data_IF_240862941432
#
_entry.id   IF_240862941432
#
_cell.length_a   1.000
_cell.length_b   1.000
_cell.length_c   1.000
_cell.angle_alpha   90.00
_cell.angle_beta   90.00
_cell.angle_gamma   90.00
#
_symmetry.space_group_name_H-M   'P 1'
#
loop_
_entity.id
_entity.type
_entity.pdbx_description
1 polymer ?
#
# COMPACT_ATOMS: atom_id res chain seq x y z
N UNK A 1 -44.69 3.76 -1.31
CA UNK A 1 -44.24 2.94 0.63
C UNK A 1 -43.88 3.45 1.50
N UNK A 2 -44.51 4.22 2.24
CA UNK A 2 -44.52 5.52 3.01
C UNK A 2 -44.76 5.02 4.71
N UNK A 3 -44.31 3.54 4.78
CA UNK A 3 -45.57 3.11 6.44
C UNK A 3 -44.82 2.86 7.38
N UNK A 4 -43.43 2.50 7.25
CA UNK A 4 -42.29 2.03 7.89
C UNK A 4 -41.62 2.78 8.59
N UNK A 5 -42.44 3.95 9.88
CA UNK A 5 -42.02 4.64 10.28
C UNK A 5 -43.06 5.14 11.40
N UNK A 6 -43.76 4.41 11.53
CA UNK A 6 -45.04 4.39 12.73
C UNK A 6 -45.20 3.43 13.91
N UNK A 7 -44.17 2.20 13.44
CA UNK A 7 -44.62 0.68 14.75
C UNK A 7 -43.62 0.00 15.03
N UNK A 8 -42.37 0.94 15.36
CA UNK A 8 -40.94 0.46 15.87
C UNK A 8 -40.76 1.53 16.42
N UNK A 9 -40.63 1.32 18.07
CA UNK A 9 -40.42 2.11 19.28
C UNK A 9 -38.85 2.33 19.04
N UNK A 10 -38.64 3.53 19.01
CA UNK A 10 -36.84 3.88 19.21
C UNK A 10 -35.52 3.50 19.74
N UNK A 11 -35.54 3.08 18.71
CA UNK A 11 -34.20 2.92 17.72
C UNK A 11 -33.99 3.35 16.43
N UNK A 12 -34.49 4.77 16.48
CA UNK A 12 -34.56 5.56 15.31
C UNK A 12 -32.55 5.89 14.40
N UNK A 13 -32.55 5.21 13.42
CA UNK A 13 -31.34 5.57 13.12
C UNK A 13 -31.10 7.08 13.40
N UNK A 14 -29.95 7.45 13.83
CA UNK A 14 -29.58 8.60 15.05
C UNK A 14 -29.26 10.04 13.95
N UNK A 15 -30.07 11.49 14.44
CA UNK A 15 -29.35 12.19 12.87
C UNK A 15 -27.99 12.45 12.99
N UNK A 16 -27.22 11.86 14.04
CA UNK A 16 -25.93 11.85 13.93
C UNK A 16 -25.52 11.03 12.48
N UNK A 17 -26.08 9.56 12.90
CA UNK A 17 -25.65 8.52 11.92
C UNK A 17 -25.91 8.96 10.73
N UNK A 18 -27.38 9.46 10.53
CA UNK A 18 -27.23 10.44 9.09
C UNK A 18 -26.44 11.21 8.82
N UNK A 19 -25.79 12.00 9.28
CA UNK A 19 -24.36 12.99 8.84
C UNK A 19 -23.11 12.38 9.10
N UNK A 20 -23.09 11.43 9.41
CA UNK A 20 -21.75 10.23 9.67
C UNK A 20 -21.66 9.56 8.33
N UNK A 21 -23.04 9.06 7.72
CA UNK A 21 -23.26 8.70 5.97
C UNK A 21 -23.12 9.31 5.34
N UNK A 22 -23.50 10.55 5.69
CA UNK A 22 -23.24 11.93 4.46
C UNK A 22 -21.88 12.34 3.99
N UNK A 23 -20.95 12.55 5.55
CA UNK A 23 -19.50 12.43 5.55
C UNK A 23 -18.62 11.81 4.81
N UNK A 24 -18.94 10.02 5.15
CA UNK A 24 -18.13 9.20 4.61
C UNK A 24 -18.63 8.66 3.16
N UNK A 25 -19.68 9.08 2.48
CA UNK A 25 -20.21 9.28 1.38
C UNK A 25 -19.11 10.36 0.32
N UNK A 26 -19.34 11.54 1.31
CA UNK A 26 -18.37 12.57 0.46
C UNK A 26 -16.67 12.45 0.20
N UNK A 27 -16.60 11.65 1.93
CA UNK A 27 -15.40 11.13 1.79
C UNK A 27 -14.68 10.11 0.64
N UNK A 28 -15.67 9.81 0.48
CA UNK A 28 -15.40 8.74 -0.55
C UNK A 28 -15.00 8.71 -1.92
N UNK A 29 -16.22 9.73 -2.44
CA UNK A 29 -16.45 10.61 -3.48
C UNK A 29 -15.07 11.65 -4.10
N UNK A 30 -14.60 12.29 -2.82
CA UNK A 30 -13.48 13.19 -3.06
C UNK A 30 -12.19 12.19 -3.20
N UNK A 31 -12.32 11.51 -2.44
CA UNK A 31 -10.91 10.00 -2.66
C UNK A 31 -10.55 9.77 -3.88
N UNK A 32 -12.23 9.35 -4.28
CA UNK A 32 -11.81 8.91 -5.80
C UNK A 32 -11.51 9.86 -6.82
N UNK A 33 -12.19 11.22 -6.78
CA UNK A 33 -11.95 12.27 -7.06
C UNK A 33 -9.95 12.48 -7.57
N UNK A 34 -9.35 12.41 -6.24
CA UNK A 34 -8.09 12.71 -6.04
C UNK A 34 -7.44 11.36 -6.65
N UNK A 35 -8.16 10.53 -6.43
CA UNK A 35 -7.40 8.88 -6.79
C UNK A 35 -6.96 8.73 -8.39
N UNK A 36 -8.28 9.50 -8.90
CA UNK A 36 -8.49 9.45 -10.67
C UNK A 36 -7.05 11.03 -10.93
N UNK A 37 -7.18 12.06 -10.47
CA UNK A 37 -5.97 12.77 -10.77
C UNK A 37 -4.73 12.42 -10.93
N UNK A 38 -4.70 11.60 -9.69
CA UNK A 38 -2.91 10.79 -9.48
C UNK A 38 -2.59 9.89 -10.20
N UNK A 39 -4.00 9.51 -10.57
CA UNK A 39 -3.81 7.70 -11.67
C UNK A 39 -2.56 7.80 -12.60
N UNK A 40 -2.20 8.56 -13.13
CA UNK A 40 -1.22 8.69 -14.32
C UNK A 40 0.04 8.76 -13.61
N UNK A 41 -0.13 9.93 -12.49
CA UNK A 41 1.51 9.53 -11.73
C UNK A 41 1.62 8.64 -11.04
N UNK A 42 1.06 8.01 -10.51
CA UNK A 42 0.89 6.27 -9.54
C UNK A 42 1.23 5.46 -10.52
N UNK A 43 0.72 4.98 -11.94
CA UNK A 43 0.90 4.25 -12.95
C UNK A 43 3.02 4.98 -13.04
N UNK A 44 3.38 6.02 -13.63
CA UNK A 44 4.26 5.74 -13.72
C UNK A 44 5.35 5.30 -12.50
N UNK A 45 5.20 6.12 -11.47
CA UNK A 45 5.94 5.80 -10.32
C UNK A 45 5.75 4.12 -10.05
N UNK A 46 5.14 3.18 -10.02
CA UNK A 46 4.85 1.57 -10.01
C UNK A 46 5.41 1.53 -10.68
N UNK A 47 5.60 1.90 -12.57
CA UNK A 47 6.20 1.12 -13.83
C UNK A 47 7.91 1.27 -13.09
N UNK A 48 8.18 2.19 -12.40
CA UNK A 48 9.68 2.36 -12.65
C UNK A 48 10.20 1.78 -11.39
N UNK A 49 9.47 1.63 -10.05
CA UNK A 49 9.11 0.14 -8.80
C UNK A 49 9.30 -0.93 -9.53
N UNK A 50 8.26 -1.25 -10.46
CA UNK A 50 8.23 -2.63 -10.88
C UNK A 50 9.62 -2.63 -11.77
N UNK A 51 10.27 -1.87 -12.27
CA UNK A 51 11.67 -2.18 -13.47
C UNK A 51 12.53 -2.48 -11.97
N UNK A 52 12.66 -1.79 -11.15
CA UNK A 52 14.01 -1.81 -9.77
C UNK A 52 13.25 -3.27 -9.35
N UNK A 53 12.30 -4.07 -9.10
CA UNK A 53 12.48 -5.09 -8.68
C UNK A 53 12.68 -6.09 -9.61
N UNK A 54 12.84 -5.87 -11.17
CA UNK A 54 13.05 -6.62 -12.07
C UNK A 54 14.57 -6.22 -12.40
N UNK A 55 15.23 -5.32 -11.89
CA UNK A 55 16.76 -5.05 -12.35
C UNK A 55 16.64 -4.41 -11.08
N UNK A 56 17.26 -5.13 -10.01
CA UNK A 56 17.89 -4.53 -9.05
C UNK A 56 19.30 -3.78 -9.43
N UNK A 57 19.20 -2.61 -8.76
CA UNK A 57 20.22 -1.88 -8.74
C UNK A 57 21.85 -2.28 -8.96
N UNK A 58 22.76 -2.08 -9.61
CA UNK A 58 24.28 -2.89 -9.16
C UNK A 58 24.96 -2.53 -7.72
N UNK A 59 24.25 -1.67 -7.28
CA UNK A 59 24.39 -0.47 -5.75
C UNK A 59 23.81 -1.49 -4.41
N UNK A 60 22.55 -1.70 -4.96
CA UNK A 60 21.57 -2.71 -4.32
C UNK A 60 21.47 -4.05 -3.96
N UNK A 61 22.36 -4.78 -5.08
CA UNK A 61 23.18 -5.69 -5.01
C UNK A 61 24.06 -6.63 -4.23
N UNK A 62 24.50 -5.31 -3.64
CA UNK A 62 25.93 -4.94 -2.71
C UNK A 62 25.85 -5.24 -1.34
N UNK A 63 24.05 -5.04 -0.61
CA UNK A 63 23.67 -5.30 0.33
C UNK A 63 22.78 -6.61 0.79
N UNK A 64 23.25 -7.44 0.12
CA UNK A 64 23.41 -8.91 0.82
C UNK A 64 24.23 -9.14 2.17
N UNK A 65 23.01 -8.87 3.16
CA UNK A 65 23.67 -9.73 4.59
C UNK A 65 24.22 -10.90 4.82
N UNK A 66 25.47 -10.88 4.00
CA UNK A 66 25.89 -12.78 3.88
C UNK A 66 27.10 -12.81 3.11
N UNK A 67 27.55 -11.91 2.05
CA UNK A 67 29.01 -11.95 1.72
C UNK A 67 29.71 -11.15 2.47
N UNK A 68 30.67 -12.00 3.08
CA UNK A 68 31.90 -11.84 4.59
C UNK A 68 32.24 -10.60 4.48
N UNK A 69 32.03 -9.34 5.59
CA UNK A 69 32.53 -8.37 6.32
C UNK A 69 34.30 -9.04 6.01
N UNK A 70 35.01 -8.32 5.29
CA UNK A 70 36.21 -7.99 5.54
C UNK A 70 36.60 -7.08 3.92
N UNK A 71 37.46 -6.43 4.70
CA UNK A 71 38.60 -5.35 3.56
C UNK A 71 38.15 -4.55 2.43
N UNK A 72 38.36 -3.01 3.23
CA UNK A 72 38.88 -1.90 1.71
C UNK A 72 37.61 -0.83 1.88
N UNK A 73 37.70 0.47 2.26
CA UNK A 73 36.68 1.59 2.36
C UNK A 73 37.25 1.76 0.52
N UNK A 74 36.36 0.99 -0.03
CA UNK A 74 36.10 1.20 -1.15
C UNK A 74 34.76 1.45 -1.48
N UNK A 75 34.76 3.04 -1.15
CA UNK A 75 33.51 3.92 -1.49
C UNK A 75 34.00 3.92 -3.21
N UNK A 76 33.95 2.58 -4.32
CA UNK A 76 33.99 2.82 -5.84
C UNK A 76 33.20 3.61 -6.34
N UNK A 77 33.55 4.72 -6.75
CA UNK A 77 33.43 5.46 -8.37
C UNK A 77 33.00 4.36 -8.77
N UNK A 78 31.54 4.25 -8.94
CA UNK A 78 31.02 3.32 -9.81
C UNK A 78 31.19 4.11 -11.25
N UNK A 79 31.63 3.41 -11.88
CA UNK A 79 32.16 3.62 -13.52
C UNK A 79 30.70 4.25 -13.94
N UNK A 80 30.82 5.61 -14.84
CA UNK A 80 29.58 5.94 -15.35
C UNK A 80 29.07 5.24 -16.47
N UNK A 81 30.55 4.59 -17.30
CA UNK A 81 29.97 3.44 -18.04
C UNK A 81 28.85 2.18 -17.23
N UNK A 82 29.22 1.56 -16.26
CA UNK A 82 27.99 0.93 -15.71
C UNK A 82 26.75 1.13 -15.47
N UNK A 83 26.60 2.63 -15.08
CA UNK A 83 25.26 3.44 -14.85
C UNK A 83 24.82 3.45 -16.59
N UNK A 84 25.19 3.97 -17.58
CA UNK A 84 24.53 4.08 -18.80
C UNK A 84 24.71 2.23 -19.56
N UNK A 85 25.17 1.61 -19.38
CA UNK A 85 24.52 0.40 -19.84
C UNK A 85 23.38 -0.13 -18.55
N UNK A 86 23.09 0.19 -17.47
CA UNK A 86 21.93 -0.17 -16.46
C UNK A 86 20.53 0.63 -17.17
N UNK A 87 20.86 2.33 -17.24
CA UNK A 87 19.82 2.44 -18.21
C UNK A 87 19.34 2.41 -19.57
N UNK A 88 20.33 1.75 -20.33
CA UNK A 88 19.95 1.31 -21.73
C UNK A 88 18.88 -0.04 -21.47
N UNK A 89 19.69 -1.05 -20.29
CA UNK A 89 18.72 -2.11 -20.23
C UNK A 89 17.69 -1.65 -19.59
N UNK A 90 17.06 -0.67 -18.56
CA UNK A 90 16.34 0.13 -17.88
C UNK A 90 15.22 0.12 -19.52
N UNK A 91 15.41 1.06 -20.19
CA UNK A 91 15.16 1.69 -21.38
C UNK A 91 14.79 0.27 -21.95
N UNK A 92 15.29 -0.35 -22.63
CA UNK A 92 14.84 -1.95 -23.17
C UNK A 92 13.87 -2.55 -22.29
N UNK A 93 13.83 -2.83 -20.79
CA UNK A 93 12.50 -3.76 -20.29
C UNK A 93 11.65 -3.07 -20.35
N UNK A 94 11.61 -1.47 -20.29
CA UNK A 94 10.15 -0.40 -20.22
C UNK A 94 9.94 -0.69 -21.79
N UNK A 95 10.64 -0.74 -22.68
CA UNK A 95 9.94 -1.29 -23.67
C UNK A 95 8.80 -2.54 -24.00
N UNK A 96 10.10 -3.49 -23.62
CA UNK A 96 9.57 -4.92 -22.87
C UNK A 96 7.89 -5.36 -22.38
N UNK A 97 7.97 -3.89 -21.48
CA UNK A 97 7.23 -4.45 -20.26
C UNK A 97 5.71 -3.80 -21.27
N UNK A 98 5.94 -2.67 -21.51
CA UNK A 98 4.85 -2.22 -22.73
C UNK A 98 4.15 -3.24 -23.97
N UNK A 99 5.33 -3.95 -24.01
CA UNK A 99 5.29 -5.02 -25.37
C UNK A 99 4.04 -6.43 -24.63
N UNK A 100 4.04 -6.32 -22.92
CA UNK A 100 3.44 -7.79 -22.63
C UNK A 100 4.62 -8.81 -22.21
N UNK A 101 5.66 -8.77 -22.71
CA UNK A 101 6.90 -9.82 -22.88
C UNK A 101 6.91 -10.22 -21.70
N UNK A 102 6.87 -9.30 -20.86
CA UNK A 102 7.24 -9.77 -19.44
C UNK A 102 6.44 -10.30 -18.11
N UNK A 103 4.50 -10.49 -18.88
CA UNK A 103 3.16 -10.84 -17.78
C UNK A 103 3.74 -12.19 -17.38
N UNK A 104 4.70 -13.26 -18.32
CA UNK A 104 4.65 -14.41 -17.67
C UNK A 104 5.68 -14.27 -16.17
N UNK A 105 6.64 -13.08 -15.84
CA UNK A 105 7.65 -12.91 -14.85
C UNK A 105 7.02 -13.18 -13.35
N UNK A 106 7.54 -13.79 -12.91
CA UNK A 106 7.17 -13.21 -11.11
C UNK A 106 8.09 -12.72 -10.32
N UNK A 107 7.64 -11.91 -9.88
CA UNK A 107 8.20 -10.84 -8.94
C UNK A 107 7.74 -10.85 -7.69
N UNK A 108 8.76 -10.84 -6.59
CA UNK A 108 8.72 -10.41 -5.12
C UNK A 108 7.84 -8.70 -4.47
N UNK A 109 7.24 -8.94 -4.41
CA UNK A 109 6.53 -7.37 -3.95
C UNK A 109 6.49 -7.76 -2.14
N UNK A 110 6.74 -6.95 -1.95
CA UNK A 110 6.02 -6.64 -0.25
C UNK A 110 4.99 -6.03 -0.45
N UNK A 111 3.56 -6.48 0.47
CA UNK A 111 2.72 -5.75 0.07
C UNK A 111 2.50 -5.98 1.90
N UNK A 112 2.07 -4.71 2.47
CA UNK A 112 1.92 -4.20 3.73
C UNK A 112 0.09 -4.87 4.15
N UNK A 113 0.29 -5.46 4.35
CA UNK A 113 -1.23 -6.57 5.19
C UNK A 113 -1.56 -6.24 6.14
N UNK A 114 -2.75 -5.25 6.33
CA UNK A 114 -3.15 -4.80 7.84
C UNK A 114 -3.57 -6.39 8.15
N UNK A 115 -2.96 -6.79 9.36
CA UNK A 115 -3.47 -8.24 9.39
C UNK A 115 -4.67 -7.33 10.91
N UNK A 116 -5.94 -7.64 10.22
CA UNK A 116 -7.07 -7.54 11.62
C UNK A 116 -7.07 -8.86 12.10
N UNK A 117 -6.60 -8.76 13.55
CA UNK A 117 -6.92 -10.27 14.24
C UNK A 117 -8.27 -10.53 14.30
N UNK A 118 -8.81 -11.19 13.42
CA UNK A 118 -9.59 -12.34 13.68
C UNK A 118 -9.73 -13.43 14.71
N UNK A 119 -10.00 -13.24 15.86
CA UNK A 119 -9.92 -14.31 17.15
C UNK A 119 -10.19 -13.64 18.27
N UNK A 120 -10.83 -12.90 18.73
CA UNK A 120 -11.46 -12.30 20.29
C UNK A 120 -12.92 -12.66 20.71
N UNK A 121 -13.54 -13.30 19.67
CA UNK A 121 -14.88 -13.14 19.92
C UNK A 121 -15.60 -14.20 20.16
N UNK A 122 -14.92 -15.41 21.12
CA UNK A 122 -15.57 -16.27 21.67
C UNK A 122 -14.94 -17.39 22.59
N UNK A 123 -14.95 -16.93 23.39
CA UNK A 123 -15.60 -17.95 24.81
C UNK A 123 -14.37 -18.58 26.11
N UNK A 124 -13.54 -17.22 26.67
CA UNK A 124 -12.97 -17.67 27.81
C UNK A 124 -12.92 -16.57 28.70
N UNK A 125 -12.33 -16.58 29.88
CA UNK A 125 -13.33 -15.25 31.38
C UNK A 125 -12.61 -14.58 31.61
N UNK A 126 -12.89 -13.87 32.07
CA UNK A 126 -11.95 -12.20 32.75
C UNK A 126 -11.32 -11.99 33.50
N UNK A 127 -10.40 -13.41 34.00
CA UNK A 127 -9.34 -13.37 34.89
C UNK A 127 -8.27 -14.17 33.78
N UNK A 128 -8.48 -13.75 32.43
CA UNK A 128 -7.23 -14.03 31.44
C UNK A 128 -7.17 -12.87 30.35
N UNK A 129 -8.40 -12.10 30.46
CA UNK A 129 -7.92 -10.70 29.70
C UNK A 129 -7.28 -9.92 30.18
N UNK A 130 -6.99 -9.21 31.06
CA UNK A 130 -6.39 -8.77 32.04
C UNK A 130 -4.83 -8.90 32.03
N UNK A 131 -4.26 -9.50 31.26
CA UNK A 131 -2.95 -10.43 31.43
C UNK A 131 -2.54 -9.89 29.83
N UNK A 132 -3.42 -10.45 28.79
CA UNK A 132 -3.60 -9.71 27.47
C UNK A 132 -3.88 -8.36 27.33
N UNK A 133 -4.42 -7.37 27.84
CA UNK A 133 -4.45 -6.29 27.75
C UNK A 133 -3.22 -5.52 28.17
N UNK A 134 -2.02 -5.92 29.36
CA UNK A 134 -1.38 -5.71 29.44
C UNK A 134 0.15 -5.85 28.06
N UNK A 135 -0.13 -6.44 27.65
CA UNK A 135 0.55 -6.98 26.76
C UNK A 135 0.16 -6.22 25.55
N UNK A 136 -0.65 -6.41 24.89
CA UNK A 136 -1.65 -5.22 23.80
C UNK A 136 -1.32 -3.36 24.09
N UNK A 137 -0.42 -3.43 25.13
CA UNK A 137 -0.23 -1.90 25.85
C UNK A 137 1.41 -1.27 25.79
N UNK A 138 1.67 -1.96 24.49
CA UNK A 138 3.05 -2.14 24.45
C UNK A 138 3.45 -1.41 23.00
N UNK A 139 2.95 -0.89 22.35
CA UNK A 139 2.87 0.11 20.93
C UNK A 139 4.32 -0.54 19.82
N UNK A 140 4.09 -1.77 19.56
CA UNK A 140 5.43 -1.90 18.67
C UNK A 140 5.22 -3.16 18.15
N UNK A 141 3.74 -3.38 16.96
CA UNK A 141 3.54 -4.40 16.10
C UNK A 141 3.47 -3.36 15.06
N UNK A 142 4.83 -3.73 14.09
CA UNK A 142 5.46 -2.98 13.21
C UNK A 142 4.31 -3.62 12.29
N UNK A 143 3.66 -2.96 11.03
CA UNK A 143 3.39 -3.43 10.10
C UNK A 143 4.26 -4.76 9.50
N UNK A 144 3.95 -5.75 9.49
CA UNK A 144 4.64 -7.10 9.14
C UNK A 144 4.39 -7.06 7.09
N UNK A 145 5.53 -6.03 6.61
CA UNK A 145 5.48 -6.29 5.04
C UNK A 145 5.80 -7.81 4.81
N UNK A 146 5.23 -8.45 4.35
CA UNK A 146 4.44 -9.67 3.80
C UNK A 146 4.96 -9.98 2.63
N UNK A 147 5.99 -10.32 2.14
CA UNK A 147 6.87 -10.61 0.64
C UNK A 147 5.96 -11.76 -0.09
N UNK A 148 5.46 -11.41 -1.09
CA UNK A 148 4.20 -12.03 -1.90
C UNK A 148 4.93 -12.31 -3.41
N UNK A 149 4.41 -13.27 -3.78
CA UNK A 149 5.13 -13.84 -5.02
C UNK A 149 3.77 -13.72 -5.97
N UNK A 150 4.05 -12.36 -7.11
CA UNK A 150 3.01 -12.15 -7.99
C UNK A 150 3.34 -12.20 -9.29
N UNK A 151 2.56 -12.13 -10.21
CA UNK A 151 2.79 -12.23 -12.22
C UNK A 151 3.10 -10.51 -11.88
N UNK A 152 3.55 -9.98 -13.05
CA UNK A 152 3.95 -8.88 -12.83
C UNK A 152 2.68 -8.13 -13.25
N UNK A 153 1.57 -8.27 -14.53
CA UNK A 153 0.51 -7.41 -14.38
C UNK A 153 -0.42 -7.38 -13.39
N UNK A 154 -0.17 -8.48 -12.05
CA UNK A 154 -0.91 -8.38 -10.49
C UNK A 154 -0.05 -7.07 -10.26
N UNK A 155 1.37 -7.60 -9.80
CA UNK A 155 2.32 -6.83 -9.67
C UNK A 155 2.13 -5.54 -9.36
N UNK A 156 2.11 -5.05 -11.02
CA UNK A 156 1.71 -3.58 -11.46
C UNK A 156 0.39 -2.95 -10.96
N UNK A 157 -0.52 -3.68 -10.70
CA UNK A 157 -2.05 -3.09 -10.35
C UNK A 157 -1.66 -2.75 -8.51
N UNK A 158 -0.93 -3.61 -7.78
CA UNK A 158 -0.74 -3.27 -7.01
C UNK A 158 -0.07 -2.67 -6.19
N UNK A 159 0.89 -2.45 -7.11
CA UNK A 159 1.96 -0.78 -7.23
C UNK A 159 1.17 0.05 -7.53
N UNK A 160 0.12 0.49 -8.30
CA UNK A 160 -0.50 1.77 -9.06
C UNK A 160 -1.16 2.20 -7.58
N UNK A 161 -1.74 0.77 -6.53
CA UNK A 161 -2.56 1.21 -6.13
C UNK A 161 -1.81 2.21 -4.27
N UNK A 162 -0.59 1.09 -4.45
CA UNK A 162 0.09 1.50 -3.10
C UNK A 162 0.41 3.09 -3.71
N UNK A 163 0.91 3.64 -4.76
CA UNK A 163 1.55 4.48 -5.02
C UNK A 163 0.39 5.50 -5.04
N UNK A 164 -0.38 5.13 -5.63
CA UNK A 164 -1.96 5.88 -5.65
C UNK A 164 -1.81 6.63 -4.34
N UNK A 165 -2.04 5.77 -3.33
CA UNK A 165 -2.49 5.74 -1.88
C UNK A 165 -1.76 6.86 -0.82
N UNK A 166 -0.56 7.25 -1.41
CA UNK A 166 0.80 7.21 -1.11
C UNK A 166 1.18 9.12 -1.56
N UNK A 167 0.22 9.26 -2.59
CA UNK A 167 0.43 10.85 -3.51
C UNK A 167 -0.44 10.94 -2.69
N UNK A 168 -1.54 10.46 -2.77
CA UNK A 168 -2.84 11.36 -1.98
C UNK A 168 -2.80 12.18 -0.51
N UNK A 169 -3.11 13.40 -0.49
CA UNK A 169 -3.13 14.18 0.82
C UNK A 169 -4.21 13.97 1.31
N UNK A 170 -3.97 12.91 2.84
CA UNK A 170 -5.00 12.74 3.49
C UNK A 170 -5.95 13.62 4.58
N UNK A 171 -4.80 15.00 4.62
CA UNK A 171 -5.44 16.31 4.84
C UNK A 171 -6.20 17.39 4.28
N UNK A 172 -5.53 17.16 3.05
CA UNK A 172 -6.73 17.78 2.10
C UNK A 172 -8.13 16.90 1.30
N UNK A 173 -8.01 16.11 0.93
CA UNK A 173 -9.09 14.99 1.16
C UNK A 173 -9.69 15.31 2.18
N UNK A 174 -9.94 15.02 3.53
CA UNK A 174 -10.73 15.43 4.47
C UNK A 174 -11.47 16.82 5.11
N UNK A 175 -10.33 17.72 4.48
CA UNK A 175 -11.09 19.20 4.65
C UNK A 175 -11.88 18.84 3.59
N UNK A 176 -12.00 18.93 2.61
CA UNK A 176 -12.61 19.49 0.99
C UNK A 176 -13.79 18.26 0.89
N UNK A 177 -14.01 17.04 1.65
CA UNK A 177 -14.58 16.24 1.96
C UNK A 177 -15.71 16.96 2.89
N UNK A 178 -15.48 17.59 4.54
CA UNK A 178 -16.22 18.38 5.12
C UNK A 178 -16.34 19.59 4.17
N UNK A 179 -16.27 20.45 3.59
CA UNK A 179 -16.63 21.75 3.00
C UNK A 179 -17.83 20.45 2.11
N UNK A 180 -17.65 19.97 1.61
CA UNK A 180 -18.77 19.62 0.62
C UNK A 180 -20.47 18.75 1.52
N UNK A 181 -20.32 19.00 2.93
CA UNK A 181 -21.18 18.19 3.89
C UNK A 181 -22.12 19.39 4.13
#
# INVERSE_FOLDING_TARGET
EATKFTEVGYVGRDVESMIRDLTEISLNMVKSEHIEKVQAKAESLAEERLLDLLLPSPRSASGRPGRLAEESGRSISIDNEEKEKYKETRERLRLQLKEGKLDNRYVDIEVREKVIPFGVISNIGLEELEINLKEMLGGLIPEKAKRKKAKVPDALRMLVQEEANKLIDTDKVTKEAIERV
#
